data_IF_929204796513
#
_entry.id   IF_929204796513
#
_cell.length_a   1.000
_cell.length_b   1.000
_cell.length_c   1.000
_cell.angle_alpha   90.00
_cell.angle_beta   90.00
_cell.angle_gamma   90.00
#
_symmetry.space_group_name_H-M   'P 1'
#
loop_
_entity.id
_entity.type
_entity.pdbx_description
1 polymer ?
#
# COMPACT_ATOMS: atom_id res chain seq x y z
N UNK A 1 -11.81 9.42 -13.14
CA UNK A 1 -11.39 8.77 -12.10
C UNK A 1 -11.74 9.85 -10.82
N UNK A 2 -12.84 9.05 -9.73
CA UNK A 2 -14.03 10.41 -8.87
C UNK A 2 -13.57 9.53 -7.59
N UNK A 3 -12.77 9.33 -6.44
CA UNK A 3 -12.79 8.96 -5.04
C UNK A 3 -13.54 9.71 -4.92
N UNK A 4 -14.33 8.87 -3.91
CA UNK A 4 -15.43 10.09 -3.10
C UNK A 4 -14.93 10.92 -2.02
N UNK A 5 -15.16 12.02 -1.90
CA UNK A 5 -14.41 13.06 -0.71
C UNK A 5 -14.01 12.56 0.65
N UNK A 6 -15.09 11.38 1.01
CA UNK A 6 -14.37 10.91 2.27
C UNK A 6 -13.13 9.61 2.18
N UNK A 7 -13.26 9.30 0.69
CA UNK A 7 -11.84 7.83 0.68
C UNK A 7 -10.84 8.98 0.36
N UNK A 8 -10.87 10.24 -0.02
CA UNK A 8 -9.91 11.71 -0.36
C UNK A 8 -9.30 12.07 1.01
N UNK A 9 -10.50 12.67 1.72
CA UNK A 9 -10.05 12.53 3.36
C UNK A 9 -9.61 11.40 4.41
N UNK A 10 -10.15 10.78 4.33
CA UNK A 10 -9.32 9.30 5.01
C UNK A 10 -8.02 8.60 4.28
N UNK A 11 -7.46 9.18 3.06
CA UNK A 11 -6.32 8.58 2.43
C UNK A 11 -5.32 10.01 3.02
N UNK A 12 -5.65 10.98 2.87
CA UNK A 12 -5.00 12.14 2.99
C UNK A 12 -4.49 12.31 4.99
N UNK A 13 -5.19 11.57 5.79
CA UNK A 13 -5.28 11.44 7.41
C UNK A 13 -4.00 10.51 7.36
N UNK A 14 -4.24 9.19 6.84
CA UNK A 14 -3.19 7.84 6.89
C UNK A 14 -2.11 8.43 5.88
N UNK A 15 -1.80 9.47 4.78
CA UNK A 15 -0.09 9.60 4.64
C UNK A 15 0.46 10.70 5.36
N UNK A 16 -0.85 11.55 5.98
CA UNK A 16 -0.29 12.41 6.85
C UNK A 16 0.58 11.66 8.08
N UNK A 17 0.28 10.61 8.66
CA UNK A 17 0.67 9.62 9.79
C UNK A 17 1.76 9.44 9.30
N UNK A 18 1.72 8.32 8.23
CA UNK A 18 2.80 7.91 7.30
C UNK A 18 3.92 8.46 7.35
N UNK A 19 3.76 9.70 7.13
CA UNK A 19 5.16 10.85 6.15
C UNK A 19 5.72 11.64 7.43
N UNK A 20 4.56 11.63 9.05
CA UNK A 20 4.94 12.04 9.79
C UNK A 20 6.54 11.47 10.42
N UNK A 21 8.07 12.42 10.66
CA UNK A 21 8.70 11.15 10.80
C UNK A 21 8.59 11.18 12.25
N UNK A 22 7.96 12.13 13.56
CA UNK A 22 8.19 12.04 14.71
C UNK A 22 6.94 11.09 15.46
N UNK A 23 6.38 10.27 14.45
CA UNK A 23 5.39 9.24 14.88
C UNK A 23 6.03 7.85 14.03
N UNK A 24 5.95 7.15 15.23
CA UNK A 24 6.16 5.31 15.23
C UNK A 24 4.83 4.85 15.62
N UNK A 25 4.48 4.06 14.87
CA UNK A 25 3.07 3.55 15.61
C UNK A 25 3.37 1.90 15.19
N UNK A 26 2.38 0.99 15.68
CA UNK A 26 1.71 -0.07 14.89
C UNK A 26 0.99 -0.56 13.92
N UNK A 27 1.74 -0.94 12.56
CA UNK A 27 0.51 -1.11 11.72
C UNK A 27 0.64 -2.44 11.62
N UNK A 28 -0.85 -3.37 11.86
CA UNK A 28 -1.12 -4.85 11.68
C UNK A 28 -1.19 -5.01 9.97
N UNK A 29 -0.64 -5.90 9.85
CA UNK A 29 -0.56 -6.78 8.52
C UNK A 29 -1.99 -7.00 8.12
N UNK A 30 -3.24 -7.33 6.92
CA UNK A 30 -3.97 -8.01 7.49
C UNK A 30 -3.67 -8.57 5.46
N UNK A 31 -4.43 -9.76 5.22
CA UNK A 31 -4.86 -10.11 3.82
C UNK A 31 -6.23 -9.87 3.41
N UNK A 32 -6.94 -8.62 4.16
CA UNK A 32 -8.18 -8.59 4.01
C UNK A 32 -8.73 -6.91 3.81
N UNK A 33 -9.68 -6.79 3.72
CA UNK A 33 -9.81 -4.99 3.98
C UNK A 33 -9.29 -4.63 5.05
N UNK A 34 -8.30 -3.40 4.77
CA UNK A 34 -7.39 -2.49 5.33
C UNK A 34 -8.63 -0.94 5.62
N UNK A 35 -8.02 -0.32 6.43
CA UNK A 35 -8.58 1.17 6.96
C UNK A 35 -9.12 2.04 5.36
N UNK A 36 -7.77 1.86 4.38
CA UNK A 36 -8.51 2.37 3.42
C UNK A 36 -9.32 1.83 2.61
N UNK A 37 -9.28 0.13 2.56
CA UNK A 37 -10.80 0.17 1.94
C UNK A 37 -12.19 0.09 2.69
N UNK A 38 -11.86 0.22 4.12
CA UNK A 38 -13.29 0.81 4.73
C UNK A 38 -13.75 2.33 3.88
N UNK A 39 -13.24 2.85 4.25
CA UNK A 39 -13.34 3.74 3.18
C UNK A 39 -13.86 4.41 1.52
N UNK A 40 -13.63 3.44 1.08
CA UNK A 40 -13.40 2.55 -0.15
C UNK A 40 -15.02 2.41 -1.04
N UNK A 41 -15.37 3.66 -2.14
CA UNK A 41 -16.94 3.76 -2.60
C UNK A 41 -16.92 2.13 -2.87
N UNK A 42 -16.10 1.19 -3.48
CA UNK A 42 -16.43 0.37 -4.46
C UNK A 42 -16.14 -0.86 -3.24
N UNK A 43 -16.14 -0.87 -1.92
CA UNK A 43 -16.11 -2.12 -0.83
C UNK A 43 -17.61 -2.70 -0.65
N UNK A 44 -17.54 -3.48 -1.65
CA UNK A 44 -18.89 -4.53 -0.66
C UNK A 44 -18.58 -5.05 0.40
N UNK A 45 -19.44 -6.06 0.67
CA UNK A 45 -19.73 -6.32 2.25
C UNK A 45 -18.60 -7.12 2.55
N UNK A 46 -18.07 -8.18 1.56
CA UNK A 46 -16.78 -9.29 2.01
C UNK A 46 -15.60 -8.69 0.86
N UNK A 47 -16.72 -8.81 0.00
CA UNK A 47 -15.21 -8.58 -1.27
C UNK A 47 -15.25 -7.08 -2.47
N UNK A 48 -14.21 -7.04 -2.94
CA UNK A 48 -13.99 -5.40 -3.38
C UNK A 48 -15.13 -5.66 -5.03
N UNK A 49 -16.03 -5.09 -4.95
CA UNK A 49 -17.00 -4.63 -6.28
C UNK A 49 -16.62 -3.62 -6.71
N UNK A 50 -15.49 -3.42 -7.19
CA UNK A 50 -15.29 -2.32 -8.33
C UNK A 50 -15.11 -2.64 -9.71
N UNK A 51 -15.22 -4.23 -10.44
CA UNK A 51 -14.93 -4.40 -11.27
C UNK A 51 -15.30 -5.83 -10.98
N UNK A 52 -15.76 -6.87 -12.28
CA UNK A 52 -15.56 -8.24 -12.50
C UNK A 52 -14.18 -8.35 -12.11
N UNK A 53 -13.79 -9.55 -11.45
CA UNK A 53 -12.50 -9.91 -10.66
C UNK A 53 -11.47 -9.01 -10.20
N UNK A 54 -12.56 -7.91 -9.39
CA UNK A 54 -11.45 -6.74 -8.73
C UNK A 54 -10.88 -7.00 -7.27
N UNK A 55 -11.87 -8.35 -6.88
CA UNK A 55 -11.15 -9.14 -5.30
C UNK A 55 -10.50 -9.18 -5.90
N UNK A 56 -10.03 -10.76 -6.28
CA UNK A 56 -9.01 -11.35 -6.90
C UNK A 56 -8.24 -10.91 -7.10
N UNK A 57 -7.66 -9.61 -8.20
CA UNK A 57 -7.04 -8.86 -7.98
C UNK A 57 -6.21 -8.20 -7.07
N UNK A 58 -6.79 -7.50 -6.05
CA UNK A 58 -6.46 -6.70 -5.19
C UNK A 58 -5.97 -7.95 -4.35
N UNK A 59 -6.39 -9.02 -3.98
CA UNK A 59 -5.97 -10.22 -2.93
C UNK A 59 -4.94 -10.53 -3.18
N UNK A 60 -4.44 -10.96 -4.88
CA UNK A 60 -3.26 -11.21 -5.79
C UNK A 60 -2.12 -9.78 -5.13
N UNK A 61 -2.35 -8.78 -5.51
CA UNK A 61 -1.75 -8.03 -5.04
C UNK A 61 -1.05 -7.80 -3.78
N UNK A 62 -1.94 -7.87 -3.32
CA UNK A 62 -1.33 -7.80 -1.38
C UNK A 62 -0.74 -8.90 -0.71
N UNK A 63 -1.08 -10.64 -1.65
CA UNK A 63 -0.73 -11.49 -1.32
C UNK A 63 0.90 -11.77 -1.88
N UNK A 64 1.64 -10.53 -3.27
CA UNK A 64 2.52 -10.36 -3.52
C UNK A 64 3.49 -9.74 -2.75
N UNK A 65 3.08 -8.45 -2.59
CA UNK A 65 3.44 -7.88 -1.70
C UNK A 65 3.63 -8.15 -0.40
N UNK A 66 3.04 -8.39 0.14
CA UNK A 66 3.16 -9.24 1.48
C UNK A 66 4.41 -10.59 1.86
N UNK A 67 4.44 -11.27 1.05
CA UNK A 67 5.63 -11.82 0.59
C UNK A 67 6.51 -11.65 0.24
N UNK A 68 6.92 -10.33 -0.73
CA UNK A 68 8.17 -10.10 -1.07
C UNK A 68 8.81 -9.40 -0.16
N UNK A 69 7.72 -8.35 0.88
CA UNK A 69 8.10 -7.77 1.79
C UNK A 69 9.00 -8.65 3.08
N UNK A 70 8.53 -10.33 3.07
CA UNK A 70 8.51 -11.00 4.03
C UNK A 70 7.69 -10.88 5.51
N UNK A 71 6.48 -10.03 4.89
CA UNK A 71 5.47 -9.97 6.18
C UNK A 71 4.72 -11.38 6.43
N UNK A 72 4.34 -11.37 7.91
CA UNK A 72 3.10 -11.94 8.60
C UNK A 72 1.80 -11.63 8.67
N UNK A 73 0.56 -12.09 7.67
CA UNK A 73 -0.62 -11.35 8.17
C UNK A 73 -0.94 -11.83 9.58
N UNK A 74 -1.85 -11.07 10.02
CA UNK A 74 -2.08 -10.89 11.18
C UNK A 74 -1.27 -10.13 12.99
N UNK A 75 0.32 -10.23 12.00
CA UNK A 75 1.48 -9.54 13.05
C UNK A 75 1.08 -8.32 12.55
N UNK A 76 2.00 -7.32 14.11
CA UNK A 76 2.08 -5.29 13.98
C UNK A 76 3.81 -5.32 14.00
N UNK A 77 3.85 -4.18 13.10
CA UNK A 77 5.04 -3.84 13.02
C UNK A 77 5.21 -2.60 13.10
N UNK A 78 6.42 -2.04 13.66
CA UNK A 78 6.43 -0.57 13.32
C UNK A 78 6.36 -0.04 12.38
N UNK A 79 5.74 1.64 12.07
CA UNK A 79 5.93 2.43 10.42
C UNK A 79 7.54 2.47 10.26
N UNK A 80 8.44 2.49 11.04
CA UNK A 80 9.45 2.81 10.59
C UNK A 80 10.33 1.69 10.28
N UNK A 81 9.74 0.52 10.97
CA UNK A 81 10.16 -1.13 10.02
C UNK A 81 9.54 -1.36 9.00
N UNK A 82 8.37 -0.78 8.68
CA UNK A 82 7.77 -1.16 7.27
C UNK A 82 8.46 -0.29 6.29
N UNK A 83 8.48 0.94 6.43
CA UNK A 83 9.28 1.54 5.41
C UNK A 83 10.88 1.14 5.26
N UNK A 84 11.48 1.05 6.44
CA UNK A 84 12.62 0.20 6.07
C UNK A 84 13.11 -0.61 5.31
N UNK A 85 12.02 -1.70 5.69
CA UNK A 85 11.38 -2.50 4.53
C UNK A 85 11.67 -2.59 3.22
N UNK A 86 10.45 -1.62 3.42
CA UNK A 86 9.88 -1.57 1.99
C UNK A 86 11.20 -1.00 0.95
N UNK A 87 12.00 0.00 1.67
CA UNK A 87 12.83 0.72 1.10
C UNK A 87 13.85 -0.52 0.07
N UNK A 88 13.91 -1.33 1.49
CA UNK A 88 15.25 -2.29 1.53
C UNK A 88 15.22 -3.25 0.44
N UNK A 89 13.81 -4.04 0.27
CA UNK A 89 13.24 -4.76 -0.65
C UNK A 89 12.59 -4.67 -1.89
N UNK A 90 12.31 -3.15 -2.21
CA UNK A 90 11.38 -2.81 -3.38
C UNK A 90 11.86 -1.84 -4.39
N UNK A 91 12.13 -2.08 -5.72
CA UNK A 91 13.05 -1.59 -6.26
C UNK A 91 12.01 -0.78 -7.52
N UNK A 92 11.92 0.41 -8.16
CA UNK A 92 11.07 0.67 -8.79
C UNK A 92 10.52 -0.59 -10.16
N UNK A 93 11.29 -1.27 -10.26
CA UNK A 93 10.67 -2.46 -11.73
C UNK A 93 10.31 -3.29 -10.56
N UNK A 94 10.42 -3.66 -9.87
CA UNK A 94 9.67 -4.76 -8.57
C UNK A 94 7.74 -4.42 -8.82
N UNK A 95 7.72 -3.66 -9.12
CA UNK A 95 6.19 -3.38 -9.13
C UNK A 95 5.57 -3.38 -10.41
N UNK A 96 6.41 -3.70 -11.73
CA UNK A 96 5.94 -4.46 -12.94
C UNK A 96 5.55 -6.10 -12.52
N UNK A 97 6.25 -6.50 -11.46
CA UNK A 97 5.23 -7.81 -11.08
C UNK A 97 4.24 -7.81 -9.72
N UNK A 98 4.99 -6.35 -8.79
CA UNK A 98 3.84 -6.62 -7.80
C UNK A 98 2.45 -5.62 -7.89
N UNK A 99 2.76 -4.94 -8.59
CA UNK A 99 1.19 -3.77 -8.84
C UNK A 99 0.97 -4.34 -10.44
N UNK A 100 1.04 -5.88 -10.85
CA UNK A 100 0.85 -5.94 -12.56
C UNK A 100 -0.96 -5.68 -12.38
N UNK A 101 -1.24 -4.86 -14.26
CA UNK A 101 -2.69 -5.33 -14.18
C UNK A 101 -3.27 -3.66 -13.33
N UNK A 102 -2.70 -2.74 -11.83
CA UNK A 102 -2.93 -1.78 -11.18
C UNK A 102 -2.84 -0.89 -12.33
N UNK A 103 -4.37 -0.33 -11.87
CA UNK A 103 -4.48 1.55 -13.20
C UNK A 103 -3.10 2.66 -12.89
N UNK A 104 -2.60 2.53 -12.03
CA UNK A 104 -1.67 3.31 -11.11
C UNK A 104 -0.14 3.22 -11.64
N UNK A 105 -0.37 2.19 -11.96
CA UNK A 105 1.33 1.54 -12.49
C UNK A 105 1.28 2.57 -13.70
N UNK A 106 0.81 2.22 -14.66
CA UNK A 106 0.93 3.33 -15.97
C UNK A 106 1.16 4.94 -15.42
N UNK A 107 0.93 5.84 -14.68
CA UNK A 107 1.24 6.87 -14.45
C UNK A 107 2.08 7.37 -13.71
N UNK A 108 3.55 6.42 -13.59
CA UNK A 108 4.67 6.40 -13.06
C UNK A 108 4.92 6.57 -11.48
N UNK A 109 4.06 7.20 -10.90
CA UNK A 109 4.08 7.70 -9.53
C UNK A 109 4.23 7.32 -8.58
N UNK A 110 4.17 5.59 -8.55
CA UNK A 110 4.59 4.81 -7.43
C UNK A 110 5.64 4.27 -7.77
N UNK A 111 6.44 4.55 -8.91
CA UNK A 111 7.88 4.30 -9.16
C UNK A 111 8.56 5.04 -8.85
N UNK A 112 8.20 6.21 -9.47
CA UNK A 112 9.09 7.94 -8.77
C UNK A 112 9.21 7.43 -7.19
N UNK A 113 8.10 7.67 -6.26
CA UNK A 113 8.05 7.53 -5.04
C UNK A 113 9.01 6.36 -4.33
N UNK A 114 9.06 4.82 -5.08
CA UNK A 114 10.07 3.80 -4.71
C UNK A 114 11.40 4.77 -4.73
N UNK A 115 11.67 4.71 -5.74
CA UNK A 115 12.97 4.90 -6.03
C UNK A 115 13.46 6.38 -5.03
N UNK A 116 12.29 7.79 -4.74
CA UNK A 116 12.76 8.53 -3.47
C UNK A 116 12.82 7.58 -2.32
N UNK A 117 12.06 6.79 -1.80
CA UNK A 117 12.06 5.89 -0.38
C UNK A 117 13.64 5.47 -0.58
N UNK A 118 13.90 4.99 -1.71
CA UNK A 118 15.33 4.36 -1.84
C UNK A 118 16.54 5.26 -1.39
N UNK A 119 16.39 6.02 -1.95
CA UNK A 119 17.27 7.04 -2.27
C UNK A 119 17.65 7.48 -0.43
N UNK A 120 16.49 7.64 0.31
CA UNK A 120 16.67 8.14 1.55
C UNK A 120 17.37 7.31 2.74
N UNK A 121 17.63 6.03 1.87
CA UNK A 121 18.79 5.17 2.76
C UNK A 121 19.88 5.50 3.05
N UNK A 122 20.43 6.51 1.96
CA UNK A 122 21.76 6.78 1.84
C UNK A 122 22.30 7.81 2.54
N UNK A 123 21.08 8.94 3.47
CA UNK A 123 21.69 9.80 4.36
C UNK A 123 20.97 9.92 5.65
N UNK A 124 21.22 9.04 6.10
CA UNK A 124 21.42 8.43 7.70
C UNK A 124 22.25 7.36 8.31
#
# INVERSE_FOLDING_TARGET
MGYSPEFVKEMESIVKDIRDPKQDFQIRVVAAFDDACMACPHRGFEICEASEGSNEHVLSMDGKVIRHLGLVPGNSYSKSTLLKITAEKVEPHHLDFLCHGCSWLSFGVCKEGIAELGKNKQGS
#
